data_IF_091631523621
#
_entry.id   IF_091631523621
#
_cell.length_a   1.000
_cell.length_b   1.000
_cell.length_c   1.000
_cell.angle_alpha   90.00
_cell.angle_beta   90.00
_cell.angle_gamma   90.00
#
_symmetry.space_group_name_H-M   'P 1'
#
loop_
_entity.id
_entity.type
_entity.pdbx_description
1 polymer ?
#
# COMPACT_ATOMS: atom_id res chain seq x y z
N UNK A 1 3.21 6.18 -14.42
CA UNK A 1 2.76 5.12 -13.52
C UNK A 1 3.89 4.88 -12.71
N UNK A 2 3.80 5.82 -11.21
CA UNK A 2 5.21 4.88 -10.41
C UNK A 2 4.74 4.17 -9.44
N UNK A 3 5.03 2.84 -9.41
CA UNK A 3 5.12 1.79 -8.36
C UNK A 3 5.87 2.39 -6.69
N UNK A 4 4.32 2.13 -5.84
CA UNK A 4 4.28 2.40 -4.67
C UNK A 4 5.11 2.09 -3.64
N UNK A 5 4.91 1.04 -3.76
CA UNK A 5 4.95 -0.60 -2.50
C UNK A 5 4.02 -1.68 -2.93
N UNK A 6 4.94 -2.64 -3.15
CA UNK A 6 4.19 -3.89 -3.45
C UNK A 6 3.88 -4.72 -1.86
N UNK A 7 3.25 -6.28 -1.84
CA UNK A 7 2.94 -6.96 -1.11
C UNK A 7 3.08 -8.20 -1.53
N UNK A 8 3.88 -9.38 -1.07
CA UNK A 8 3.74 -10.64 -1.26
C UNK A 8 2.68 -11.30 -0.12
N UNK A 9 2.58 -11.91 -0.82
CA UNK A 9 1.23 -12.94 -0.17
C UNK A 9 1.46 -13.39 1.04
N UNK A 10 2.74 -13.69 1.41
CA UNK A 10 3.60 -14.40 2.47
C UNK A 10 3.43 -13.69 3.74
N UNK A 11 3.47 -12.92 3.48
CA UNK A 11 3.45 -11.54 4.40
C UNK A 11 2.28 -10.56 4.59
N UNK A 12 1.58 -10.86 6.40
CA UNK A 12 0.57 -10.06 6.35
C UNK A 12 0.41 -8.65 5.58
N UNK A 13 1.83 -7.74 6.32
CA UNK A 13 2.69 -6.29 6.26
C UNK A 13 3.41 -5.99 5.37
N UNK A 14 3.94 -5.24 4.57
CA UNK A 14 4.82 -4.29 4.05
C UNK A 14 4.73 -2.93 4.71
N UNK A 15 6.54 -2.37 4.57
CA UNK A 15 6.38 -1.20 4.74
C UNK A 15 8.02 -0.41 3.90
N UNK A 16 7.50 0.58 3.17
CA UNK A 16 8.68 1.05 2.74
C UNK A 16 8.44 3.31 2.69
N UNK A 17 8.98 3.36 3.90
CA UNK A 17 8.88 4.27 4.03
C UNK A 17 7.92 5.25 4.72
N UNK A 18 7.29 6.00 4.16
CA UNK A 18 5.98 6.31 4.61
C UNK A 18 4.90 5.56 4.13
N UNK A 19 4.90 4.73 3.41
CA UNK A 19 3.73 3.95 2.68
C UNK A 19 4.04 2.47 4.05
N UNK A 20 2.64 1.98 4.00
CA UNK A 20 2.63 0.71 4.81
C UNK A 20 1.39 0.00 4.01
N UNK A 21 1.71 -1.08 3.80
CA UNK A 21 0.05 -2.08 3.06
C UNK A 21 0.08 -3.20 4.24
N UNK A 22 -1.37 -3.04 4.86
CA UNK A 22 -1.93 -4.17 5.63
C UNK A 22 -3.24 -5.27 4.84
N UNK A 23 -2.45 -6.68 4.45
CA UNK A 23 -3.09 -7.74 3.55
C UNK A 23 -4.00 -8.80 4.14
N UNK A 24 -5.23 -8.01 4.66
CA UNK A 24 -6.08 -9.23 5.27
C UNK A 24 -6.67 -10.40 4.22
N UNK A 25 -5.60 -11.34 4.35
CA UNK A 25 -5.97 -12.68 3.35
C UNK A 25 -7.41 -12.92 3.65
N UNK A 26 -7.97 -13.31 4.60
CA UNK A 26 -9.30 -13.86 4.98
C UNK A 26 -10.43 -12.55 4.11
N UNK A 27 -10.17 -11.70 4.12
CA UNK A 27 -10.68 -10.72 3.53
C UNK A 27 -10.96 -10.73 2.53
N UNK A 28 -9.54 -11.03 1.71
CA UNK A 28 -8.99 -10.39 0.45
C UNK A 28 -8.88 -9.35 0.56
N UNK A 29 -8.46 -8.14 1.21
CA UNK A 29 -8.52 -6.71 0.88
C UNK A 29 -7.17 -6.25 1.21
N UNK A 30 -6.89 -5.29 1.03
CA UNK A 30 -5.65 -4.75 0.99
C UNK A 30 -5.65 -3.33 1.20
N UNK A 31 -5.09 -2.87 2.58
CA UNK A 31 -5.09 -1.48 2.90
C UNK A 31 -3.73 -0.65 3.03
N UNK A 32 -3.75 0.17 1.95
CA UNK A 32 -2.89 1.51 1.97
C UNK A 32 -2.47 2.16 2.64
N UNK A 33 -1.46 2.80 3.71
CA UNK A 33 -1.74 3.53 4.98
C UNK A 33 -0.58 4.46 4.48
N UNK A 34 -1.01 5.31 4.05
CA UNK A 34 0.04 6.60 4.11
C UNK A 34 0.63 7.82 5.06
N UNK A 35 1.48 7.50 5.85
CA UNK A 35 1.80 8.23 6.79
C UNK A 35 2.19 9.58 6.57
N UNK A 36 2.21 10.91 7.45
CA UNK A 36 2.82 12.13 6.87
C UNK A 36 2.63 12.19 5.48
N UNK A 37 1.37 12.30 5.36
CA UNK A 37 0.82 13.01 3.84
C UNK A 37 1.64 14.87 3.68
N UNK A 38 2.10 14.54 2.42
CA UNK A 38 2.50 15.74 1.37
C UNK A 38 1.82 16.11 0.35
N UNK A 39 1.85 17.40 -0.33
CA UNK A 39 1.17 17.68 -1.46
C UNK A 39 1.46 16.72 -2.42
N UNK A 40 2.81 16.51 -2.97
CA UNK A 40 3.09 15.63 -4.14
C UNK A 40 2.41 14.59 -4.22
N UNK A 41 1.79 13.73 -2.53
CA UNK A 41 1.12 12.25 -2.76
C UNK A 41 -0.09 13.06 -3.15
N UNK A 42 -0.57 13.53 -3.84
CA UNK A 42 -2.39 13.78 -4.30
C UNK A 42 -2.19 13.31 -5.80
N UNK A 43 -2.96 12.05 -5.65
CA UNK A 43 -2.36 11.47 -6.85
C UNK A 43 -3.58 10.62 -6.99
N UNK A 44 -4.00 9.70 -8.33
CA UNK A 44 -5.27 9.05 -8.43
C UNK A 44 -3.93 7.42 -7.92
N UNK A 45 -4.47 6.55 -7.08
CA UNK A 45 -4.10 5.38 -6.71
C UNK A 45 -4.69 4.11 -7.26
N UNK A 46 -4.28 3.85 -7.77
CA UNK A 46 -4.67 1.91 -8.20
C UNK A 46 -4.23 0.86 -7.68
N UNK A 47 -4.55 0.38 -7.25
CA UNK A 47 -4.34 -1.61 -6.94
C UNK A 47 -4.53 -1.98 -8.09
N UNK A 48 -3.42 -2.83 -8.45
CA UNK A 48 -3.04 -4.00 -9.22
C UNK A 48 -3.03 -5.76 -8.59
N UNK A 49 -3.34 -6.80 -9.34
CA UNK A 49 -2.15 -7.93 -8.83
C UNK A 49 -1.75 -8.44 -9.92
#
# INVERSE_FOLDING_TARGET
MIYLIGQNSYSPNARDGRYSINFQRSRKTISLIISALKLEDSAKYFCAL
#
